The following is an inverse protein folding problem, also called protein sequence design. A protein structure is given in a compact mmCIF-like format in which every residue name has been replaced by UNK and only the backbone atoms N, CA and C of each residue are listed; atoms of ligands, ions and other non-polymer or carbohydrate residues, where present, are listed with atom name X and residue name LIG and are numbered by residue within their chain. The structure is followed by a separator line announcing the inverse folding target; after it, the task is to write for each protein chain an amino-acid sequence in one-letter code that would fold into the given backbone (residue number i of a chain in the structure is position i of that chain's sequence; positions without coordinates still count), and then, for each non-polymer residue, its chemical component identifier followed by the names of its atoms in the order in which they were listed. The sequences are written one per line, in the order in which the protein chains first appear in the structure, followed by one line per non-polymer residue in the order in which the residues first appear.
data_IF_862220923175
#
_entry.id   IF_862220923175
#
_cell.length_a   1.000
_cell.length_b   1.000
_cell.length_c   1.000
_cell.angle_alpha   90.00
_cell.angle_beta   90.00
_cell.angle_gamma   90.00
#
_symmetry.space_group_name_H-M   'P 1'
#
loop_
_entity.id
_entity.type
_entity.pdbx_description
1 polymer ?
#
# COMPACT_ATOMS: atom_id res chain seq x y z
N UNK A 1 2.14 39.67 5.15
CA UNK A 1 1.97 38.41 5.94
C UNK A 1 0.94 36.75 4.57
N UNK A 2 0.35 37.36 3.83
CA UNK A 2 -0.12 36.12 2.59
C UNK A 2 0.76 35.35 1.87
N UNK A 3 1.85 35.30 1.43
CA UNK A 3 2.81 35.16 0.91
C UNK A 3 3.69 34.42 1.42
N UNK A 4 4.61 34.47 2.96
CA UNK A 4 4.93 33.25 3.36
C UNK A 4 4.64 31.91 3.87
N UNK A 5 3.20 31.93 4.44
CA UNK A 5 2.41 30.84 4.42
C UNK A 5 2.49 29.58 3.44
N UNK A 6 1.93 30.53 2.24
CA UNK A 6 1.90 29.65 1.23
C UNK A 6 3.42 29.23 0.35
N UNK A 7 3.95 29.87 0.37
CA UNK A 7 5.86 29.12 0.52
C UNK A 7 6.48 28.60 1.01
N UNK A 8 6.02 28.39 2.60
CA UNK A 8 6.62 27.26 3.51
C UNK A 8 5.44 26.25 3.22
N UNK A 9 4.45 26.23 3.03
CA UNK A 9 3.60 25.07 2.55
C UNK A 9 4.32 24.25 1.32
N UNK A 10 4.24 25.25 0.22
CA UNK A 10 5.11 24.58 -0.49
C UNK A 10 6.39 23.96 -0.36
N UNK A 11 7.06 24.82 0.25
CA UNK A 11 8.14 23.92 0.50
C UNK A 11 8.70 22.87 1.34
N UNK A 12 7.57 22.82 2.59
CA UNK A 12 7.43 21.45 3.10
C UNK A 12 6.73 20.30 2.08
N UNK A 13 5.72 20.83 1.18
CA UNK A 13 5.26 19.51 0.52
C UNK A 13 6.10 18.91 -0.05
N UNK A 14 7.30 19.87 -0.91
CA UNK A 14 8.38 19.46 -1.54
C UNK A 14 8.95 18.59 -1.01
N UNK A 15 9.57 19.26 -0.01
CA UNK A 15 10.48 18.29 0.94
C UNK A 15 10.00 17.06 1.49
N UNK A 16 8.79 17.10 1.59
CA UNK A 16 7.69 15.92 2.08
C UNK A 16 8.27 14.49 1.07
N UNK A 17 7.49 15.19 -0.20
CA UNK A 17 7.38 14.21 -1.06
C UNK A 17 8.75 14.11 -1.93
N UNK A 18 9.90 14.51 -1.57
CA UNK A 18 10.96 14.30 -2.06
C UNK A 18 11.80 13.21 -0.94
N UNK A 19 11.72 13.64 0.24
CA UNK A 19 12.08 12.52 1.46
C UNK A 19 11.14 11.22 1.38
N UNK A 20 10.31 11.34 0.75
CA UNK A 20 9.07 9.78 0.51
C UNK A 20 9.63 9.52 -0.25
N UNK A 21 10.27 9.75 -1.44
CA UNK A 21 11.07 9.36 -2.38
C UNK A 21 12.16 8.63 -2.19
N UNK A 22 12.70 9.44 -1.57
CA UNK A 22 14.07 9.39 -1.13
C UNK A 22 14.16 7.91 -0.55
N UNK A 23 13.26 7.76 0.64
CA UNK A 23 13.62 7.05 2.15
C UNK A 23 13.02 5.98 0.90
N UNK A 24 12.17 5.80 -0.41
CA UNK A 24 11.46 4.83 -0.75
C UNK A 24 12.31 3.88 -1.91
N UNK A 25 13.49 4.79 -2.29
CA UNK A 25 14.62 4.28 -3.37
C UNK A 25 15.74 4.13 -2.62
N UNK A 26 16.65 5.19 -1.71
CA UNK A 26 17.73 5.14 -1.66
C UNK A 26 18.07 4.94 -0.49
N UNK A 27 17.07 4.70 1.13
CA UNK A 27 17.43 4.29 1.82
C UNK A 27 17.25 2.75 1.57
N UNK A 28 16.62 2.12 0.85
CA UNK A 28 16.42 0.38 0.76
C UNK A 28 17.89 -0.08 0.23
N UNK A 29 18.65 0.74 -0.55
CA UNK A 29 19.85 0.79 -1.38
C UNK A 29 21.23 1.19 0.00
N UNK A 30 21.22 2.13 0.83
CA UNK A 30 22.27 2.23 1.53
C UNK A 30 21.83 0.81 2.46
N UNK A 31 20.42 0.73 3.35
CA UNK A 31 20.64 -0.52 4.11
C UNK A 31 20.69 -1.73 3.57
N UNK A 32 20.68 -1.80 2.34
CA UNK A 32 20.79 -3.09 1.61
C UNK A 32 22.47 -2.95 1.57
N UNK A 33 23.21 -1.94 1.03
CA UNK A 33 24.61 -1.96 1.03
C UNK A 33 25.30 -2.27 2.76
N UNK A 34 24.38 -2.15 3.56
CA UNK A 34 25.14 -1.97 5.19
C UNK A 34 24.75 -3.68 5.48
N UNK A 35 23.65 -3.99 4.97
CA UNK A 35 23.39 -5.49 4.86
C UNK A 35 23.89 -6.14 4.61
N UNK A 36 24.83 -6.23 3.20
CA UNK A 36 25.76 -6.88 2.59
C UNK A 36 26.81 -7.32 3.44
N UNK A 37 26.99 -6.69 4.04
CA UNK A 37 28.34 -7.12 5.30
C UNK A 37 28.28 -8.02 5.96
N UNK A 38 26.69 -8.12 6.34
CA UNK A 38 26.50 -9.57 7.47
C UNK A 38 25.55 -10.56 6.57
N UNK A 39 25.75 -10.64 5.43
CA UNK A 39 24.47 -11.11 4.84
C UNK A 39 24.88 -11.10 3.14
N UNK A 40 25.99 -11.39 2.61
CA UNK A 40 26.26 -11.04 1.40
C UNK A 40 25.66 -11.49 0.50
N UNK A 41 25.88 -11.17 -0.76
CA UNK A 41 24.87 -11.48 -1.82
C UNK A 41 25.74 -12.85 -2.44
N UNK A 42 24.95 -13.91 -2.46
CA UNK A 42 25.34 -15.16 -3.13
C UNK A 42 24.22 -15.17 -4.39
N UNK A 43 25.06 -15.28 -5.20
CA UNK A 43 24.37 -15.49 -6.55
C UNK A 43 24.06 -17.25 -6.93
N UNK A 44 23.83 -17.99 -5.80
CA UNK A 44 23.83 -19.23 -5.92
C UNK A 44 24.03 -19.54 -4.62
N UNK A 45 23.28 -18.83 -3.27
CA UNK A 45 23.24 -19.71 -2.45
C UNK A 45 23.33 -20.76 -1.62
N UNK A 46 24.41 -21.31 -1.54
CA UNK A 46 24.10 -23.19 -0.39
C UNK A 46 23.07 -22.99 -0.04
N UNK A 47 22.06 -24.32 -0.25
CA UNK A 47 21.01 -24.59 0.65
C UNK A 47 21.46 -24.47 2.16
N UNK A 48 22.53 -25.08 2.56
CA UNK A 48 22.83 -24.46 3.77
C UNK A 48 22.53 -23.39 4.42
N UNK A 49 22.64 -21.89 3.84
CA UNK A 49 22.56 -20.43 3.97
C UNK A 49 21.22 -20.33 4.35
N UNK A 50 20.45 -20.84 3.91
CA UNK A 50 18.57 -20.91 3.63
C UNK A 50 18.04 -21.38 4.79
N UNK A 51 18.86 -22.92 4.30
CA UNK A 51 18.39 -23.60 5.96
C UNK A 51 18.93 -22.96 7.24
N UNK A 52 20.26 -22.12 7.54
CA UNK A 52 20.31 -21.82 8.79
C UNK A 52 19.86 -20.97 8.95
N UNK A 53 19.06 -20.02 8.03
CA UNK A 53 18.29 -18.81 8.40
C UNK A 53 16.98 -19.18 8.78
N UNK A 54 16.34 -20.30 8.38
CA UNK A 54 14.98 -20.65 8.75
C UNK A 54 14.45 -20.73 10.04
N UNK A 55 15.21 -21.00 10.99
CA UNK A 55 14.76 -20.77 12.40
C UNK A 55 15.10 -19.62 13.06
N UNK A 56 15.77 -18.53 12.35
CA UNK A 56 15.68 -17.03 12.71
C UNK A 56 14.48 -16.40 11.82
N UNK A 57 13.86 -16.87 10.66
CA UNK A 57 12.66 -16.59 9.89
C UNK A 57 11.38 -17.02 10.62
N UNK A 58 11.38 -17.96 11.05
CA UNK A 58 10.55 -18.80 12.21
C UNK A 58 10.00 -18.34 13.75
N UNK A 59 11.76 -17.82 14.46
CA UNK A 59 11.56 -17.01 15.34
C UNK A 59 10.81 -15.68 15.10
N UNK A 60 11.20 -14.69 13.77
CA UNK A 60 10.51 -13.37 14.00
C UNK A 60 8.92 -13.95 13.78
N UNK A 61 8.55 -14.70 12.86
CA UNK A 61 6.98 -14.47 12.73
C UNK A 61 6.63 -14.90 13.59
N UNK A 62 6.82 -16.31 14.28
CA UNK A 62 6.19 -16.09 15.75
C UNK A 62 6.02 -14.70 16.76
N UNK A 63 7.26 -14.06 17.20
CA UNK A 63 7.33 -13.43 17.43
C UNK A 63 6.59 -12.09 17.64
N UNK A 64 6.76 -11.74 16.24
CA UNK A 64 5.61 -10.88 15.63
C UNK A 64 4.19 -10.82 15.61
N UNK A 65 3.88 -12.58 15.61
CA UNK A 65 2.59 -12.74 16.13
C UNK A 65 1.65 -12.67 17.41
N UNK A 66 2.78 -13.15 17.91
CA UNK A 66 2.59 -13.33 19.91
C UNK A 66 2.57 -11.89 20.16
N UNK A 67 3.58 -10.80 19.07
CA UNK A 67 3.10 -9.42 20.04
C UNK A 67 1.81 -9.20 19.68
N UNK A 68 1.24 -9.19 17.97
CA UNK A 68 -0.05 -9.04 17.99
C UNK A 68 -0.82 -9.22 18.74
N UNK A 69 -0.89 -10.68 18.95
CA UNK A 69 -1.72 -11.32 19.63
C UNK A 69 -2.12 -10.92 21.00
N UNK A 70 -0.71 -10.69 21.98
CA UNK A 70 -0.68 -10.05 23.27
C UNK A 70 -1.22 -8.31 23.25
N UNK A 71 -0.67 -7.81 22.07
CA UNK A 71 -1.58 -6.54 21.79
C UNK A 71 -2.64 -6.33 21.62
N UNK A 72 -3.68 -7.15 21.06
CA UNK A 72 -5.13 -7.00 21.07
C UNK A 72 -5.44 -8.15 22.98
N UNK A 73 -4.72 -9.01 23.38
CA UNK A 73 -5.36 -9.56 24.66
C UNK A 73 -4.99 -8.24 25.60
N UNK A 74 -3.31 -7.85 25.52
CA UNK A 74 -4.13 -6.87 27.04
C UNK A 74 -4.55 -5.18 26.34
N UNK A 75 -5.01 -5.21 25.37
CA UNK A 75 -5.58 -3.92 24.71
C UNK A 75 -4.65 -2.87 24.79
N UNK A 76 -3.13 -3.21 24.93
CA UNK A 76 -2.03 -2.35 24.13
C UNK A 76 -1.99 -2.10 22.62
N UNK A 77 -2.86 -0.52 22.45
CA UNK A 77 -2.68 -0.24 20.87
C UNK A 77 -1.13 -0.68 20.33
N UNK A 78 -0.28 -0.13 21.37
CA UNK A 78 1.19 0.14 20.95
C UNK A 78 1.84 -1.08 20.77
N UNK A 79 1.41 -2.34 21.21
CA UNK A 79 2.26 -3.73 21.29
C UNK A 79 1.81 -4.15 19.67
N UNK A 80 0.52 -3.92 20.11
CA UNK A 80 -0.22 -4.89 18.58
C UNK A 80 0.46 -3.83 17.27
N UNK A 81 0.19 -2.82 17.27
CA UNK A 81 1.21 -1.38 16.30
C UNK A 81 2.15 -1.68 15.85
N UNK A 82 2.66 -1.99 16.80
CA UNK A 82 4.28 -2.46 16.76
C UNK A 82 4.78 -3.62 15.45
N UNK A 83 4.15 -4.55 16.38
CA UNK A 83 3.94 -6.21 15.74
C UNK A 83 3.42 -6.00 14.20
N UNK A 84 2.58 -5.10 14.18
CA UNK A 84 1.79 -4.71 12.69
C UNK A 84 2.65 -4.17 12.06
N UNK A 85 3.64 -3.41 11.98
CA UNK A 85 4.65 -2.53 11.70
C UNK A 85 5.62 -3.83 11.07
N UNK A 86 6.12 -4.53 11.84
CA UNK A 86 7.15 -5.56 11.63
C UNK A 86 6.72 -6.31 10.67
N UNK A 87 5.39 -6.81 10.86
CA UNK A 87 4.93 -7.55 9.84
C UNK A 87 4.96 -7.26 8.24
N UNK A 88 5.03 -5.84 8.34
CA UNK A 88 4.69 -5.00 7.17
C UNK A 88 6.77 -4.78 6.38
N UNK A 89 6.96 -5.07 7.19
CA UNK A 89 9.02 -5.30 6.79
C UNK A 89 9.01 -5.62 6.03
N UNK A 90 8.81 -6.60 5.43
CA UNK A 90 9.24 -7.83 4.32
C UNK A 90 9.02 -6.99 3.21
N UNK A 91 7.94 -6.62 3.11
CA UNK A 91 7.23 -5.57 2.15
C UNK A 91 8.06 -4.86 1.64
N UNK A 92 9.09 -4.15 2.23
CA UNK A 92 10.50 -3.00 2.10
C UNK A 92 11.39 -3.84 1.05
N UNK A 93 11.57 -5.45 1.76
CA UNK A 93 12.28 -6.25 1.17
C UNK A 93 12.09 -6.43 -0.71
N UNK A 94 10.90 -6.21 -0.90
CA UNK A 94 10.24 -6.42 -1.80
C UNK A 94 11.18 -4.88 -2.98
N UNK A 95 11.40 -4.09 -2.46
CA UNK A 95 11.64 -2.76 -3.27
C UNK A 95 12.71 -2.58 -3.86
N UNK A 96 13.91 -3.28 -3.27
CA UNK A 96 15.10 -3.49 -3.27
C UNK A 96 15.74 -3.86 -4.33
N UNK A 97 14.84 -4.30 -5.57
CA UNK A 97 15.69 -5.66 -6.74
C UNK A 97 16.70 -5.75 -6.27
N UNK A 98 17.15 -6.72 -5.47
CA UNK A 98 18.33 -7.81 -4.88
C UNK A 98 18.17 -8.99 -5.63
N UNK A 99 19.54 -9.82 -5.93
CA UNK A 99 19.86 -10.66 -6.43
C UNK A 99 19.27 -12.45 -5.69
N UNK A 100 19.76 -11.87 -4.54
CA UNK A 100 18.84 -13.12 -3.85
C UNK A 100 17.85 -12.84 -2.52
N UNK A 101 16.98 -13.29 -2.72
CA UNK A 101 15.77 -13.60 -1.11
C UNK A 101 16.37 -13.21 -0.07
N UNK A 102 17.15 -13.46 0.48
CA UNK A 102 17.61 -12.90 1.68
C UNK A 102 18.82 -12.03 1.66
N UNK A 103 19.66 -11.52 0.29
CA UNK A 103 20.56 -10.70 0.62
C UNK A 103 20.43 -9.05 0.66
N UNK A 104 21.16 -8.65 1.74
CA UNK A 104 20.89 -7.75 2.32
C UNK A 104 19.69 -7.16 2.49
N UNK A 105 18.94 -6.02 2.08
CA UNK A 105 17.60 -5.73 2.60
C UNK A 105 16.64 -6.99 2.41
N UNK A 106 16.66 -7.78 1.24
CA UNK A 106 16.06 -9.20 0.70
C UNK A 106 16.18 -9.91 1.86
N UNK A 107 16.61 -9.75 3.41
CA UNK A 107 16.54 -10.28 4.31
C UNK A 107 15.36 -9.92 5.31
N UNK A 108 14.97 -8.92 5.19
CA UNK A 108 13.63 -8.46 5.97
C UNK A 108 12.66 -9.44 5.39
N UNK A 109 12.73 -10.27 4.39
CA UNK A 109 12.04 -11.57 3.89
C UNK A 109 11.96 -12.51 4.55
N UNK A 110 12.73 -12.87 5.44
CA UNK A 110 13.10 -13.96 6.42
C UNK A 110 11.74 -14.12 7.42
N UNK A 111 11.14 -12.72 7.34
CA UNK A 111 9.94 -13.20 8.19
C UNK A 111 8.41 -13.85 7.61
N UNK A 112 8.64 -13.46 6.32
CA UNK A 112 7.57 -14.28 5.60
C UNK A 112 7.97 -15.28 5.20
N UNK A 113 9.25 -16.00 5.65
CA UNK A 113 9.76 -17.72 4.99
C UNK A 113 9.01 -18.78 5.75
N UNK A 114 8.59 -18.79 6.79
CA UNK A 114 7.76 -19.30 7.09
C UNK A 114 6.28 -19.51 6.24
N UNK A 115 5.85 -18.51 5.65
CA UNK A 115 4.33 -18.35 4.67
C UNK A 115 4.96 -18.84 3.54
N UNK A 116 6.10 -18.66 2.96
CA UNK A 116 6.63 -19.28 1.65
C UNK A 116 6.61 -20.38 1.72
N UNK A 117 7.63 -21.33 2.92
CA UNK A 117 8.25 -22.79 3.13
C UNK A 117 5.79 -23.68 3.34
N UNK A 118 5.31 -22.47 3.61
CA UNK A 118 4.32 -23.53 3.64
C UNK A 118 3.35 -23.43 2.18
N UNK A 119 3.24 -22.66 1.72
CA UNK A 119 2.83 -22.54 0.05
C UNK A 119 3.22 -21.26 -0.19
N UNK A 120 4.22 -20.85 -1.46
CA UNK A 120 4.34 -19.71 -2.26
C UNK A 120 3.21 -18.87 -2.45
N UNK A 121 2.28 -19.47 -3.13
CA UNK A 121 1.27 -19.04 -3.63
C UNK A 121 0.03 -18.12 -2.45
N UNK A 122 0.24 -18.83 -1.03
CA UNK A 122 -0.16 -17.52 -0.17
C UNK A 122 0.07 -15.95 -0.50
N UNK A 123 1.36 -15.46 -1.06
CA UNK A 123 1.29 -14.25 -1.01
C UNK A 123 1.03 -13.34 -2.59
N UNK A 124 0.16 -14.16 -2.62
CA UNK A 124 -0.74 -14.30 -4.38
C UNK A 124 -2.06 -14.03 -3.84
N UNK A 125 -2.70 -14.28 -2.59
CA UNK A 125 -4.10 -13.87 -2.25
C UNK A 125 -4.70 -12.20 -1.86
N UNK A 126 -3.95 -11.46 -2.49
CA UNK A 126 -4.41 -9.97 -2.97
C UNK A 126 -4.39 -9.80 -4.43
N UNK A 127 -4.42 -10.88 -6.04
CA UNK A 127 -4.26 -10.87 -7.10
C UNK A 127 -4.87 -10.13 -7.72
N UNK A 128 -6.42 -10.29 -6.98
CA UNK A 128 -7.82 -9.34 -7.61
C UNK A 128 -7.06 -7.74 -7.80
N UNK A 129 -5.87 -7.28 -6.65
CA UNK A 129 -5.53 -5.41 -7.02
C UNK A 129 -5.06 -5.56 -7.97
N UNK A 130 -4.35 -6.92 -9.34
CA UNK A 130 -3.93 -6.22 -10.55
C UNK A 130 -5.60 -6.00 -11.69
N UNK A 131 -6.41 -6.54 -11.10
CA UNK A 131 -7.79 -6.45 -12.00
C UNK A 131 -7.62 -4.89 -12.73
N UNK A 132 -7.76 -4.07 -12.32
CA UNK A 132 -7.69 -2.59 -13.08
C UNK A 132 -6.73 -2.38 -13.84
N UNK A 133 -5.41 -2.93 -13.44
CA UNK A 133 -4.25 -2.85 -14.72
C UNK A 133 -4.89 -3.93 -15.54
N UNK A 134 -5.16 -5.04 -15.19
CA UNK A 134 -5.30 -6.09 -16.45
C UNK A 134 -6.76 -5.55 -17.43
N UNK A 135 -7.79 -4.75 -16.82
CA UNK A 135 -8.73 -4.30 -17.54
C UNK A 135 -7.94 -2.61 -18.45
N UNK A 136 -6.79 -2.37 -18.16
CA UNK A 136 -6.47 -1.10 -18.64
C UNK A 136 -5.58 -1.69 -19.73
N UNK A 137 -4.50 -2.49 -19.49
CA UNK A 137 -3.74 -3.61 -20.25
C UNK A 137 -4.59 -3.85 -21.32
N UNK A 138 -5.53 -4.35 -21.28
CA UNK A 138 -6.46 -5.05 -22.51
C UNK A 138 -6.90 -3.77 -23.23
N UNK A 139 -7.34 -2.93 -23.23
CA UNK A 139 -7.24 -1.19 -23.75
C UNK A 139 -5.68 -0.97 -24.50
N UNK A 140 -4.80 -1.15 -24.06
CA UNK A 140 -3.66 -0.88 -24.96
C UNK A 140 -3.10 -2.11 -26.15
N UNK A 141 -3.54 -3.32 -25.98
CA UNK A 141 -2.81 -3.90 -26.34
C UNK A 141 -3.47 -3.13 -28.36
N UNK A 142 -4.50 -3.06 -28.76
CA UNK A 142 -4.65 -2.71 -29.69
C UNK A 142 -3.12 -1.09 -29.89
N UNK A 143 -2.76 -0.36 -29.32
CA UNK A 143 -2.04 0.63 -29.23
C UNK A 143 -0.72 -0.25 -29.70
N UNK A 144 -0.28 -1.17 -28.82
CA UNK A 144 0.64 -1.82 -28.79
C UNK A 144 0.53 -2.64 -30.16
N UNK A 145 -0.24 -3.20 -30.80
CA UNK A 145 -0.08 -3.60 -31.82
C UNK A 145 -0.12 -2.68 -33.19
N UNK A 146 -0.33 -1.32 -32.84
CA UNK A 146 -0.23 -0.65 -34.35
C UNK A 146 0.91 0.65 -34.33
N UNK A 147 1.27 0.24 -33.24
CA UNK A 147 2.84 1.18 -33.11
C UNK A 147 3.72 0.22 -32.97
N UNK A 148 4.03 -1.08 -32.82
CA UNK A 148 4.35 -2.31 -32.95
C UNK A 148 5.72 -2.10 -31.63
N UNK A 149 5.46 -1.29 -30.61
CA UNK A 149 5.66 -1.50 -29.21
C UNK A 149 5.86 -2.97 -28.52
N UNK A 150 6.78 -3.08 -27.84
CA UNK A 150 6.64 -4.70 -26.81
C UNK A 150 5.59 -4.13 -25.55
N UNK A 151 4.78 -5.03 -25.59
CA UNK A 151 3.78 -4.75 -24.75
C UNK A 151 4.05 -4.71 -23.46
N UNK A 152 5.21 -5.69 -23.10
CA UNK A 152 6.20 -5.08 -21.67
C UNK A 152 6.65 -3.52 -21.46
N UNK A 153 6.91 -2.74 -22.55
CA UNK A 153 7.29 -1.66 -22.87
C UNK A 153 6.62 -0.81 -22.24
N UNK A 154 5.00 -0.57 -22.79
CA UNK A 154 4.01 -0.32 -22.61
C UNK A 154 3.64 -0.42 -20.73
N UNK A 155 3.66 -1.62 -20.60
CA UNK A 155 2.95 -2.07 -19.27
C UNK A 155 4.43 -1.16 -18.00
N UNK A 156 5.44 -0.87 -18.30
CA UNK A 156 6.55 -0.33 -17.84
C UNK A 156 6.17 1.37 -17.38
N UNK A 157 6.05 1.41 -18.81
CA UNK A 157 5.47 3.14 -19.00
C UNK A 157 4.35 3.92 -18.19
N UNK A 158 3.41 2.30 -18.01
CA UNK A 158 2.21 2.89 -17.67
C UNK A 158 1.98 2.56 -16.06
N UNK A 159 3.15 2.02 -15.36
CA UNK A 159 3.67 2.06 -13.56
C UNK A 159 4.20 2.85 -13.79
N UNK A 160 5.11 3.77 -14.13
CA UNK A 160 5.73 4.80 -13.82
C UNK A 160 4.54 6.10 -13.96
N UNK A 161 4.23 5.94 -15.48
CA UNK A 161 2.36 6.97 -15.39
C UNK A 161 2.36 7.09 -14.04
N UNK A 162 1.81 6.07 -13.74
CA UNK A 162 0.36 5.33 -12.38
C UNK A 162 1.70 6.10 -10.78
N UNK A 163 2.71 5.85 -10.60
CA UNK A 163 3.58 6.00 -9.57
C UNK A 163 3.61 7.53 -9.97
N UNK A 164 4.20 8.65 -11.13
CA UNK A 164 4.25 9.87 -11.06
C UNK A 164 2.83 10.70 -10.69
N UNK A 165 1.65 10.18 -11.51
CA UNK A 165 0.82 10.95 -10.99
C UNK A 165 0.35 10.59 -9.32
N UNK A 166 0.39 9.07 -8.64
CA UNK A 166 0.19 9.18 -7.34
C UNK A 166 1.22 10.08 -6.60
N UNK A 167 2.23 10.00 -6.84
CA UNK A 167 2.88 11.36 -6.15
C UNK A 167 2.82 12.94 -6.80
N UNK A 168 1.53 13.20 -7.67
CA UNK A 168 1.36 14.44 -8.07
C UNK A 168 0.70 14.60 -7.13
N UNK A 169 -0.36 13.82 -6.78
CA UNK A 169 -1.52 14.09 -6.26
C UNK A 169 -1.07 14.02 -4.61
N UNK A 170 -0.15 13.22 -4.66
CA UNK A 170 0.36 13.28 -2.79
C UNK A 170 0.81 14.82 -2.53
N UNK A 171 1.46 15.33 -3.33
CA UNK A 171 1.98 16.22 -3.31
C UNK A 171 1.16 17.53 -3.35
N UNK A 172 0.25 17.69 -3.90
CA UNK A 172 -0.83 19.21 -4.15
C UNK A 172 -1.75 18.48 -2.82
N UNK A 173 -1.93 17.45 -2.66
CA UNK A 173 -2.73 17.00 -0.93
C UNK A 173 -1.74 17.71 -0.21
N UNK A 174 -0.90 17.27 0.27
CA UNK A 174 0.42 17.55 0.91
C UNK A 174 0.31 18.98 1.33
N UNK A 175 0.81 20.04 0.16
CA UNK A 175 0.76 21.53 0.06
C UNK A 175 -0.71 21.58 0.42
N UNK A 176 -1.93 21.31 0.27
CA UNK A 176 -3.15 21.92 0.42
C UNK A 176 -3.34 21.86 2.05
N UNK A 177 -3.04 20.39 2.46
CA UNK A 177 -3.12 20.04 3.94
C UNK A 177 -2.24 21.47 4.78
N UNK A 178 -1.20 21.28 4.44
CA UNK A 178 -0.05 22.38 5.12
C UNK A 178 -0.97 24.07 5.00
N UNK A 179 -1.15 24.25 3.90
CA UNK A 179 -1.36 25.45 3.97
C UNK A 179 -3.16 25.38 4.40
N UNK A 180 -3.75 24.49 4.74
CA UNK A 180 -5.02 24.88 5.19
C UNK A 180 -4.65 25.16 7.15
N UNK A 181 -3.93 23.85 7.54
CA UNK A 181 -3.34 23.87 8.63
C UNK A 181 -2.37 25.44 9.23
N UNK A 182 -2.05 25.90 8.76
CA UNK A 182 -0.98 26.96 8.61
C UNK A 182 -1.92 28.01 8.99
N UNK A 183 -3.05 28.38 7.89
CA UNK A 183 -4.15 29.07 7.79
C UNK A 183 -5.29 29.06 9.16
N UNK A 184 -5.35 27.87 9.85
CA UNK A 184 -6.05 27.59 10.98
C UNK A 184 -7.18 27.22 10.31
N UNK A 185 -7.41 26.60 9.47
CA UNK A 185 -8.52 25.84 8.69
C UNK A 185 -8.81 24.67 9.62
N UNK A 186 -10.31 24.69 10.25
CA UNK A 186 -10.49 22.94 10.78
C UNK A 186 -11.16 22.27 9.73
N UNK A 187 -11.86 22.26 9.06
CA UNK A 187 -11.86 21.44 7.81
C UNK A 187 -11.53 22.67 6.51
N UNK A 188 -10.72 21.42 5.79
CA UNK A 188 -10.00 21.30 4.71
C UNK A 188 -10.65 20.94 3.41
N UNK A 189 -11.72 21.93 2.66
CA UNK A 189 -12.56 21.37 1.40
C UNK A 189 -12.43 22.29 0.63
N UNK A 190 -11.31 22.74 0.19
CA UNK A 190 -10.81 23.41 -1.07
C UNK A 190 -9.79 23.18 -2.12
N UNK A 191 -9.41 23.23 -3.26
CA UNK A 191 -8.62 22.72 -4.15
C UNK A 191 -8.88 21.02 -4.51
N UNK A 192 -7.91 20.44 -3.95
CA UNK A 192 -7.48 18.83 -4.09
C UNK A 192 -8.35 17.80 -3.46
N UNK A 193 -8.68 19.04 -2.05
CA UNK A 193 -9.77 17.96 -1.12
C UNK A 193 -11.06 18.65 -1.43
N UNK A 194 -11.58 19.78 -2.95
CA UNK A 194 -13.04 19.42 -3.00
C UNK A 194 -13.08 17.97 -4.07
N UNK A 195 -11.96 17.39 -4.25
CA UNK A 195 -12.60 16.13 -5.29
C UNK A 195 -12.04 14.92 -5.01
N UNK A 196 -11.41 14.97 -3.77
CA UNK A 196 -11.15 13.69 -2.66
C UNK A 196 -10.72 14.13 -1.42
N UNK A 197 -11.77 13.84 -0.40
CA UNK A 197 -11.47 13.80 1.21
C UNK A 197 -10.61 13.43 1.54
N UNK A 198 -9.97 12.54 1.02
CA UNK A 198 -7.91 11.55 1.20
C UNK A 198 -6.92 11.54 0.51
N UNK A 199 -6.66 12.94 -0.02
CA UNK A 199 -6.00 13.05 -1.61
C UNK A 199 -4.56 12.32 -1.36
N UNK A 200 -4.07 12.65 -0.08
CA UNK A 200 -2.51 12.27 0.59
C UNK A 200 -2.89 10.87 0.17
N UNK A 201 -4.04 10.03 1.08
CA UNK A 201 -3.62 8.78 0.93
C UNK A 201 -4.20 7.62 -0.28
N UNK A 202 -4.88 8.72 -1.17
CA UNK A 202 -4.82 8.26 -2.49
C UNK A 202 -3.85 7.92 -3.64
N UNK A 203 -2.72 9.26 -3.23
CA UNK A 203 -1.92 9.84 -4.02
C UNK A 203 -0.85 8.99 -3.38
N UNK A 204 -0.40 8.45 -2.19
CA UNK A 204 0.26 7.24 -1.66
C UNK A 204 -0.28 5.80 -2.30
N UNK A 205 -1.41 5.73 -2.54
CA UNK A 205 -2.25 4.28 -2.69
C UNK A 205 -1.51 4.20 -4.40
N UNK A 206 -1.99 5.48 -4.98
CA UNK A 206 -1.58 4.90 -6.23
C UNK A 206 0.29 5.02 -6.81
N UNK A 207 0.89 5.45 -6.36
CA UNK A 207 2.27 5.64 -5.99
C UNK A 207 2.81 4.42 -6.42
N UNK A 208 2.47 3.71 -4.53
CA UNK A 208 2.87 2.41 -4.57
C UNK A 208 2.56 0.97 -4.95
N UNK A 209 0.88 1.18 -5.46
CA UNK A 209 0.60 0.31 -6.71
C UNK A 209 1.06 0.64 -8.26
N UNK A 210 1.71 1.57 -8.38
CA UNK A 210 2.93 1.73 -9.82
C UNK A 210 4.12 1.40 -9.10
N UNK A 211 4.55 0.88 -7.93
CA UNK A 211 5.33 0.35 -7.86
C UNK A 211 5.52 -0.89 -7.67
N UNK A 212 4.71 -1.21 -7.55
CA UNK A 212 3.90 -2.82 -7.26
C UNK A 212 3.46 -3.52 -8.89
N UNK A 213 3.16 -2.80 -9.86
CA UNK A 213 3.07 -3.24 -11.27
C UNK A 213 4.48 -3.37 -11.67
N UNK A 214 5.31 -2.26 -11.50
CA UNK A 214 6.41 -2.25 -11.88
C UNK A 214 7.56 -3.46 -11.08
N UNK A 215 7.52 -3.46 -10.40
CA UNK A 215 8.27 -4.72 -9.15
C UNK A 215 7.35 -6.06 -10.16
N UNK A 216 6.26 -6.42 -10.06
CA UNK A 216 5.62 -7.75 -10.94
C UNK A 216 6.02 -7.67 -12.60
N UNK A 217 6.60 -6.92 -13.09
CA UNK A 217 7.24 -6.62 -14.46
C UNK A 217 8.63 -6.91 -14.49
N UNK A 218 9.77 -6.18 -13.83
CA UNK A 218 11.01 -7.44 -13.37
C UNK A 218 10.54 -8.15 -12.57
N UNK A 219 10.70 -9.25 -13.48
CA UNK A 219 10.95 -10.82 -12.75
C UNK A 219 12.24 -10.74 -11.80
N UNK A 220 12.92 -11.69 -10.78
CA UNK A 220 13.40 -11.72 -10.04
C UNK A 220 14.98 -11.68 -11.07
N UNK A 221 16.22 -11.55 -10.65
CA UNK A 221 17.24 -10.91 -11.50
C UNK A 221 17.58 -12.55 -11.33
N UNK A 222 18.32 -12.96 -12.53
CA UNK A 222 19.00 -13.75 -12.78
C UNK A 222 18.13 -15.60 -12.68
N UNK A 223 16.73 -15.02 -12.36
CA UNK A 223 16.37 -16.46 -12.73
C UNK A 223 15.49 -17.02 -11.29
N UNK A 224 15.56 -16.57 -10.32
CA UNK A 224 14.50 -16.27 -8.58
C UNK A 224 13.40 -16.04 -9.41
N UNK A 225 12.39 -16.88 -8.88
CA UNK A 225 10.95 -16.69 -8.32
C UNK A 225 11.24 -15.75 -6.82
N UNK A 226 10.41 -15.00 -7.59
CA UNK A 226 9.78 -13.86 -6.44
C UNK A 226 8.15 -13.53 -6.41
N UNK A 227 7.17 -13.88 -6.25
CA UNK A 227 5.93 -14.60 -6.19
C UNK A 227 5.32 -13.14 -5.92
N UNK A 228 4.85 -12.34 -7.04
CA UNK A 228 4.16 -10.67 -6.69
C UNK A 228 3.61 -10.50 -5.08
N UNK A 229 3.67 -9.11 -4.48
CA UNK A 229 3.39 -9.16 -3.59
C UNK A 229 1.96 -8.63 -3.43
N UNK A 230 1.21 -9.01 -3.92
CA UNK A 230 -0.09 -8.43 -4.27
C UNK A 230 -0.62 -8.97 -2.80
N UNK A 231 -0.54 -9.90 -1.99
CA UNK A 231 -1.35 -9.95 -0.49
C UNK A 231 -0.81 -8.99 0.45
N UNK A 232 0.52 -8.41 0.78
CA UNK A 232 1.55 -6.97 0.99
C UNK A 232 0.65 -5.81 0.95
N UNK A 233 0.59 -5.36 -0.50
CA UNK A 233 0.14 -4.49 -0.98
C UNK A 233 -1.55 -4.51 -0.46
N UNK A 234 -2.09 -5.25 -0.61
CA UNK A 234 -3.42 -5.65 -0.34
C UNK A 234 -3.59 -5.28 0.91
N UNK A 235 -3.27 -5.40 1.97
CA UNK A 235 -3.01 -5.35 3.57
C UNK A 235 -2.76 -3.76 3.57
N UNK A 236 -1.92 -3.12 3.46
CA UNK A 236 -0.97 -1.50 3.37
C UNK A 236 -2.71 -1.14 2.80
N UNK A 237 -2.87 -1.53 1.68
CA UNK A 237 -4.19 -0.86 0.98
C UNK A 237 -5.36 -0.57 2.43
N UNK A 238 -5.67 -1.74 2.59
CA UNK A 238 -6.21 -1.72 3.90
C UNK A 238 -6.32 -0.93 5.03
N UNK A 239 -5.21 -1.08 5.54
CA UNK A 239 -4.68 -0.61 6.57
C UNK A 239 -5.15 1.14 6.33
N UNK A 240 -4.37 1.53 4.92
CA UNK A 240 -4.66 2.79 4.78
C UNK A 240 -6.41 3.79 4.83
N UNK A 241 -6.83 2.43 4.21
CA UNK A 241 -8.24 2.78 3.91
C UNK A 241 -9.02 3.09 5.33
N UNK A 242 -8.43 2.18 6.25
CA UNK A 242 -8.77 2.24 7.69
C UNK A 242 -8.40 3.37 8.86
N UNK A 243 -6.79 4.19 8.89
CA UNK A 243 -6.81 5.16 9.21
C UNK A 243 -7.58 6.33 8.57
N UNK A 244 -8.06 6.16 6.96
CA UNK A 244 -8.90 7.01 6.57
C UNK A 244 -10.46 7.06 6.94
N UNK A 245 -10.90 5.84 7.22
CA UNK A 245 -12.05 5.77 8.22
C UNK A 245 -12.34 6.10 9.48
N UNK A 246 -10.89 5.80 10.38
CA UNK A 246 -10.55 6.46 11.63
C UNK A 246 -10.70 8.28 11.52
N UNK A 247 -9.78 8.75 10.75
CA UNK A 247 -10.15 10.06 10.53
C UNK A 247 -11.00 10.86 10.41
N UNK A 248 -12.53 10.42 9.41
CA UNK A 248 -13.48 10.88 8.85
C UNK A 248 -14.37 10.82 10.56
N UNK A 249 -14.24 9.58 11.07
CA UNK A 249 -14.84 9.50 12.16
C UNK A 249 -14.32 10.75 13.67
N UNK A 250 -13.27 10.66 13.58
CA UNK A 250 -12.83 11.83 14.55
C UNK A 250 -13.14 13.01 13.88
N UNK A 251 -13.29 12.94 12.51
CA UNK A 251 -13.74 14.59 12.11
C UNK A 251 -15.03 14.62 11.95
N UNK A 252 -15.77 14.12 11.85
CA UNK A 252 -17.08 14.16 12.71
C UNK A 252 -17.60 14.57 14.09
N UNK A 253 -17.52 13.84 14.89
CA UNK A 253 -17.03 13.95 16.10
C UNK A 253 -16.78 15.16 16.49
N UNK A 254 -15.92 15.76 15.95
CA UNK A 254 -14.96 17.16 16.28
C UNK A 254 -16.34 18.47 15.46
N UNK A 255 -16.30 18.17 14.61
CA UNK A 255 -17.34 19.05 14.01
C UNK A 255 -18.87 19.03 13.11
N UNK A 256 -19.02 17.97 13.49
CA UNK A 256 -20.82 17.38 13.18
C UNK A 256 -21.10 17.78 11.38
N UNK A 257 -21.65 18.90 11.70
CA UNK A 257 -22.85 19.19 10.96
C UNK A 257 -22.14 19.64 9.34
N UNK A 258 -20.34 20.38 9.62
CA UNK A 258 -20.43 21.05 8.98
C UNK A 258 -19.22 19.86 8.06
N UNK A 259 -18.91 19.19 8.74
CA UNK A 259 -18.26 18.11 8.23
C UNK A 259 -18.70 16.77 7.11
N UNK A 260 -20.41 17.04 7.76
CA UNK A 260 -21.61 16.32 7.22
C UNK A 260 -21.76 16.59 5.77
N UNK A 261 -21.46 18.01 5.50
CA UNK A 261 -22.20 18.95 4.42
C UNK A 261 -20.81 18.67 3.47
N UNK A 262 -19.42 18.28 4.09
CA UNK A 262 -18.72 18.79 2.99
C UNK A 262 -18.33 16.91 2.61
N UNK A 263 -19.44 16.03 3.22
CA UNK A 263 -19.06 14.97 3.63
C UNK A 263 -19.68 13.88 1.99
N UNK A 264 -21.10 15.24 2.11
CA UNK A 264 -22.06 15.07 0.83
C UNK A 264 -21.83 15.35 -0.25
N UNK A 265 -21.11 16.44 -0.23
CA UNK A 265 -20.49 16.73 -1.60
C UNK A 265 -19.38 16.19 -2.52
N UNK A 266 -18.12 15.55 -1.65
CA UNK A 266 -17.19 15.06 -1.89
C UNK A 266 -16.72 13.78 -2.06
N UNK A 267 -16.24 13.13 -2.84
CA UNK A 267 -16.15 11.84 -2.56
C UNK A 267 -14.58 11.18 -1.63
N UNK A 268 -15.10 10.02 -0.84
CA UNK A 268 -14.01 9.78 -0.05
C UNK A 268 -12.76 9.27 -0.28
N UNK A 269 -12.04 8.56 -1.76
CA UNK A 269 -10.58 9.10 -2.74
C UNK A 269 -10.65 9.00 -3.62
N UNK A 270 -11.48 8.37 -4.58
CA UNK A 270 -11.77 8.35 -5.95
C UNK A 270 -12.84 9.08 -6.13
N UNK A 271 -13.09 9.83 -7.30
CA UNK A 271 -14.10 10.51 -7.68
C UNK A 271 -14.77 9.62 -8.64
N UNK A 272 -15.70 8.59 -8.29
CA UNK A 272 -16.47 7.33 -8.79
C UNK A 272 -17.78 7.66 -9.30
N UNK A 273 -18.51 7.79 -10.25
CA UNK A 273 -20.00 7.57 -10.80
C UNK A 273 -20.22 7.19 -9.01
N UNK A 274 -21.91 7.52 -8.48
CA UNK A 274 -22.71 7.11 -7.88
C UNK A 274 -22.92 5.58 -7.71
N UNK A 275 -23.62 5.33 -8.64
CA UNK A 275 -23.67 3.86 -8.85
C UNK A 275 -22.73 2.49 -8.41
N UNK A 276 -21.33 2.71 -8.68
CA UNK A 276 -20.12 2.55 -8.69
C UNK A 276 -20.19 2.67 -7.20
N UNK A 277 -20.09 3.87 -6.34
CA UNK A 277 -19.71 4.12 -5.77
C UNK A 277 -20.73 3.25 -4.13
N UNK A 278 -22.23 3.49 -4.54
CA UNK A 278 -23.57 2.62 -3.99
C UNK A 278 -23.30 0.85 -4.22
N UNK A 279 -22.66 0.27 -5.10
CA UNK A 279 -22.46 -1.01 -5.50
C UNK A 279 -20.90 -1.56 -4.39
N UNK A 280 -20.01 -0.57 -4.58
CA UNK A 280 -18.88 -1.25 -3.67
C UNK A 280 -19.09 -1.06 -1.80
N UNK A 281 -19.97 0.30 -2.22
CA UNK A 281 -20.25 0.00 -0.44
C UNK A 281 -21.48 -0.41 0.21
N UNK A 282 -22.42 -1.36 -0.64
CA UNK A 282 -23.49 -1.91 -0.56
C UNK A 282 -23.41 -3.01 0.67
N UNK A 283 -22.29 -3.65 0.46
CA UNK A 283 -21.69 -4.90 1.94
C UNK A 283 -21.88 -4.07 2.77
N UNK A 284 -21.18 -3.17 2.90
CA UNK A 284 -20.53 -2.91 4.52
C UNK A 284 -22.29 -1.70 4.62
N UNK A 285 -23.14 -1.47 3.87
CA UNK A 285 -24.48 -0.90 4.25
C UNK A 285 -25.68 -1.95 5.08
N UNK A 286 -25.06 -3.36 4.37
CA UNK A 286 -26.00 -3.88 4.66
C UNK A 286 -25.12 -4.65 5.80
N UNK A 287 -24.17 -4.72 6.24
CA UNK A 287 -23.16 -5.27 7.45
C UNK A 287 -23.73 -4.52 8.37
N UNK A 288 -23.72 -2.93 8.65
CA UNK A 288 -23.60 -2.45 9.07
C UNK A 288 -25.16 -1.55 9.79
N UNK A 289 -26.21 -1.89 8.93
CA UNK A 289 -27.44 -1.47 8.51
C UNK A 289 -27.69 0.42 8.77
N UNK A 290 -26.35 1.05 8.14
CA UNK A 290 -26.13 2.70 8.63
C UNK A 290 -25.02 2.94 7.33
N UNK A 291 -24.88 4.07 7.16
CA UNK A 291 -23.63 4.57 6.13
C UNK A 291 -22.60 4.90 7.07
N UNK A 292 -22.61 4.87 7.95
CA UNK A 292 -21.48 5.70 8.31
C UNK A 292 -20.90 4.57 9.73
N UNK A 293 -19.46 4.76 10.11
CA UNK A 293 -18.91 3.83 11.20
C UNK A 293 -18.90 4.91 12.06
N UNK A 294 -19.18 4.10 13.24
CA UNK A 294 -19.24 5.32 14.62
C UNK A 294 -18.02 4.89 15.59
N UNK A 295 -17.40 3.80 15.69
CA UNK A 295 -16.47 3.03 16.25
C UNK A 295 -15.29 2.76 15.46
N UNK A 296 -14.16 2.32 16.19
CA UNK A 296 -13.18 1.34 15.91
C UNK A 296 -13.33 -0.13 15.42
N UNK A 297 -14.71 -0.55 16.09
CA UNK A 297 -14.63 -1.76 15.81
C UNK A 297 -15.13 -2.23 14.41
N UNK A 298 -16.15 -1.18 13.90
CA UNK A 298 -17.14 -1.07 12.74
C UNK A 298 -15.88 -1.51 11.64
N UNK A 299 -15.18 -0.17 12.00
CA UNK A 299 -13.84 -0.21 11.30
C UNK A 299 -13.08 -1.42 10.74
N UNK A 300 -13.03 -2.13 11.99
CA UNK A 300 -12.53 -3.19 12.29
C UNK A 300 -12.97 -4.52 11.38
N UNK A 301 -14.20 -4.16 11.28
CA UNK A 301 -15.39 -4.84 10.66
C UNK A 301 -14.99 -5.15 9.11
N UNK A 302 -15.34 -3.60 8.90
CA UNK A 302 -14.98 -3.08 7.60
C UNK A 302 -13.87 -3.82 6.67
N UNK A 303 -12.60 -3.67 7.35
CA UNK A 303 -11.49 -4.00 6.55
C UNK A 303 -11.30 -5.95 6.78
N UNK A 304 -12.00 -6.00 7.71
CA UNK A 304 -12.09 -7.75 7.66
C UNK A 304 -13.03 -8.34 6.45
N UNK A 305 -13.84 -7.63 6.19
CA UNK A 305 -14.83 -7.84 5.32
C UNK A 305 -14.21 -7.82 4.25
N UNK A 306 -13.72 -6.66 3.38
CA UNK A 306 -13.41 -6.51 2.36
C UNK A 306 -12.26 -7.36 2.50
N UNK A 307 -11.57 -7.18 3.50
CA UNK A 307 -10.17 -8.24 3.28
C UNK A 307 -10.38 -9.69 2.91
N UNK A 308 -11.43 -10.50 3.67
CA UNK A 308 -11.50 -11.90 3.47
C UNK A 308 -12.42 -11.42 1.86
N UNK A 309 -13.30 -10.52 1.35
CA UNK A 309 -13.52 -11.11 0.17
C UNK A 309 -12.84 -10.31 -1.28
N UNK A 310 -11.68 -9.49 -0.89
CA UNK A 310 -10.60 -9.36 -1.48
C UNK A 310 -9.63 -11.02 -1.97
N UNK A 311 -9.46 -11.51 -0.54
CA UNK A 311 -8.64 -12.48 -0.94
C UNK A 311 -9.01 -14.21 -1.07
N UNK A 312 -10.53 -13.94 -0.89
CA UNK A 312 -11.03 -14.78 -1.84
C UNK A 312 -11.09 -14.95 -3.28
N UNK A 313 -11.66 -13.57 -3.48
CA UNK A 313 -11.52 -13.32 -5.07
C UNK A 313 -10.22 -13.62 -6.16
N UNK A 314 -9.18 -13.11 -5.01
CA UNK A 314 -7.77 -14.10 -5.66
C UNK A 314 -7.49 -15.01 -5.47
N UNK A 315 -8.55 -16.24 -5.53
CA UNK A 315 -8.43 -17.63 -5.23
C UNK A 315 -8.55 -18.25 -6.83
N UNK A 316 -9.56 -17.54 -7.74
CA UNK A 316 -9.63 -18.27 -9.00
C UNK A 316 -8.01 -17.77 -10.16
N UNK A 317 -7.30 -16.29 -9.52
CA UNK A 317 -6.23 -16.51 -10.32
C UNK A 317 -5.02 -17.34 -9.75
N UNK A 318 -5.18 -17.66 -9.01
CA UNK A 318 -3.76 -18.70 -8.06
C UNK A 318 -4.22 -20.01 -8.38
N UNK A 319 -5.44 -20.31 -8.91
CA UNK A 319 -5.89 -21.69 -9.60
C UNK A 319 -5.32 -21.97 -10.58
N UNK A 320 -6.13 -21.06 -11.53
CA UNK A 320 -6.50 -20.97 -13.01
C UNK A 320 -4.66 -20.51 -13.43
N UNK A 321 -3.83 -19.51 -12.69
CA UNK A 321 -2.57 -19.50 -13.29
C UNK A 321 -1.48 -19.78 -12.24
N UNK A 322 -1.21 -21.21 -12.11
CA UNK A 322 -0.31 -21.53 -11.91
C UNK A 322 1.08 -21.09 -12.21
N UNK A 323 1.91 -20.18 -11.67
CA UNK A 323 2.93 -20.08 -11.87
C UNK A 323 4.59 -20.88 -11.61
#
# INVERSE_FOLDING_TARGET
MKSTEFFIAVALSILFTVALLYATLSIPTVIHQLLLRIFPDYWWPPLEIEEALKPLGYIMFTATLVLILAGFLTQRLKLSTLGSIVSYLPTFGYFASTMFFLAGIGVLRLLWLPLLDLSPPILRLGDIVYLPYFALALLLLPVAWIFHVPVMDLNILLSLIIMALGLAIFLIGMFTWLYGKFRGFQIIDFWVYRYSRHPQYLGFLLWSYGLTLLASFFGASKGGYIPPPSLPWLTMALIIVGVALHEEMVMIKKHNNEYMKYRDKTPFMLPVPKHFSNLITAPVRKLLKKERTENGKEIASIIFLYGITLVLLSIPSILFFPI
#
